data_IF_528293937783
#
_entry.id   IF_528293937783
#
_cell.length_a   1.000
_cell.length_b   1.000
_cell.length_c   1.000
_cell.angle_alpha   90.00
_cell.angle_beta   90.00
_cell.angle_gamma   90.00
#
_symmetry.space_group_name_H-M   'P 1'
#
loop_
_entity.id
_entity.type
_entity.pdbx_description
1 polymer ?
#
# COMPACT_ATOMS: atom_id res chain seq x y z
N UNK A 1 11.44 1.75 0.17
CA UNK A 1 11.83 2.61 1.28
C UNK A 1 10.31 3.59 0.92
N UNK A 2 9.96 4.18 0.25
CA UNK A 2 8.78 4.96 0.21
C UNK A 2 7.84 4.97 1.18
N UNK A 3 7.26 3.64 1.01
CA UNK A 3 6.21 3.06 2.57
C UNK A 3 6.52 3.42 3.46
N UNK A 4 7.80 3.23 4.09
CA UNK A 4 8.45 3.67 5.53
C UNK A 4 8.75 4.89 5.95
N UNK A 5 9.10 5.92 4.61
CA UNK A 5 9.01 7.01 5.07
C UNK A 5 7.95 7.51 4.99
N UNK A 6 6.72 7.30 4.39
CA UNK A 6 5.52 8.19 4.26
C UNK A 6 4.88 7.25 5.58
N UNK A 7 5.08 6.27 6.55
CA UNK A 7 4.81 6.08 7.60
C UNK A 7 5.56 6.43 8.46
N UNK A 8 6.72 6.91 8.21
CA UNK A 8 6.83 7.80 9.63
C UNK A 8 7.06 9.46 9.80
N UNK A 9 6.49 9.67 8.63
CA UNK A 9 5.88 11.48 8.50
C UNK A 9 4.64 11.31 9.07
N UNK A 10 3.57 10.09 8.25
CA UNK A 10 2.64 10.19 8.94
C UNK A 10 2.05 10.10 10.69
N UNK A 11 3.41 9.14 10.84
CA UNK A 11 3.20 8.77 12.27
C UNK A 11 3.37 10.33 13.06
N UNK A 12 4.77 11.02 12.77
CA UNK A 12 5.55 12.28 13.48
C UNK A 12 4.52 13.18 13.01
N UNK A 13 3.24 13.36 11.71
CA UNK A 13 2.56 14.09 11.61
C UNK A 13 1.45 14.65 12.53
N UNK A 14 1.37 13.39 12.94
CA UNK A 14 -0.29 12.69 14.21
C UNK A 14 0.19 13.42 15.17
N UNK A 15 1.39 13.60 15.84
CA UNK A 15 1.81 13.54 17.15
C UNK A 15 1.74 15.49 17.50
N UNK A 16 1.43 15.91 16.15
CA UNK A 16 1.31 17.73 16.17
C UNK A 16 -0.39 17.44 17.20
N UNK A 17 -1.22 16.87 16.67
CA UNK A 17 -2.34 16.76 17.07
C UNK A 17 -2.80 15.94 18.10
N UNK A 18 -2.07 14.71 17.97
CA UNK A 18 -2.81 13.51 19.03
C UNK A 18 -1.44 12.94 19.72
N UNK A 19 -2.02 12.42 21.04
CA UNK A 19 -0.50 11.81 21.70
C UNK A 19 -0.46 10.47 21.45
N UNK A 20 0.70 10.04 21.58
CA UNK A 20 1.69 8.77 21.17
C UNK A 20 0.76 7.70 20.27
N UNK A 21 0.34 7.45 21.45
CA UNK A 21 -0.28 5.81 21.51
C UNK A 21 -1.70 5.92 20.08
N UNK A 22 -2.10 7.20 20.26
CA UNK A 22 -3.43 6.76 19.03
C UNK A 22 -2.77 7.68 17.70
N UNK A 23 -1.93 8.43 17.90
CA UNK A 23 -1.12 8.59 16.72
C UNK A 23 -0.55 7.34 15.70
N UNK A 24 0.32 6.70 16.63
CA UNK A 24 0.67 5.40 15.71
C UNK A 24 -0.16 4.31 15.63
N UNK A 25 -0.86 3.95 16.26
CA UNK A 25 -1.99 3.08 16.10
C UNK A 25 -2.91 3.70 14.68
N UNK A 26 -3.58 4.71 14.81
CA UNK A 26 -3.88 5.36 13.34
C UNK A 26 -3.29 5.28 12.21
N UNK A 27 -1.56 5.37 12.06
CA UNK A 27 -0.71 5.35 11.11
C UNK A 27 -0.44 3.77 10.71
N UNK A 28 -0.77 3.25 11.80
CA UNK A 28 -0.83 1.90 11.87
C UNK A 28 -1.91 0.97 10.61
N UNK A 29 -3.18 1.70 11.48
CA UNK A 29 -4.09 0.89 10.00
C UNK A 29 -4.18 1.75 9.12
N UNK A 30 -3.72 2.39 8.79
CA UNK A 30 -3.71 3.32 7.40
C UNK A 30 -2.78 2.32 6.51
N UNK A 31 -1.59 2.04 7.37
CA UNK A 31 -0.04 1.18 6.47
C UNK A 31 -1.06 0.25 6.09
N UNK A 32 -1.66 -1.03 7.38
CA UNK A 32 -2.44 -1.81 7.13
C UNK A 32 -3.78 -2.27 5.86
N UNK A 33 -4.33 -0.78 6.06
CA UNK A 33 -4.82 -0.77 4.80
C UNK A 33 -4.67 -0.68 3.47
N UNK A 34 -3.71 0.03 3.34
CA UNK A 34 -3.09 0.25 2.05
C UNK A 34 -2.12 -1.04 1.86
N UNK A 35 -1.73 -2.07 2.79
CA UNK A 35 -1.40 -3.46 1.92
C UNK A 35 -2.53 -4.30 1.98
N UNK A 36 -3.63 -4.35 2.56
CA UNK A 36 -4.73 -4.97 2.19
C UNK A 36 -5.14 -4.68 1.04
N UNK A 37 -5.30 -3.41 0.87
CA UNK A 37 -5.82 -2.92 -0.80
C UNK A 37 -4.88 -3.67 -1.78
N UNK A 38 -3.42 -3.33 -1.77
CA UNK A 38 -2.60 -3.69 -2.38
C UNK A 38 -2.52 -5.10 -2.57
N UNK A 39 -2.27 -5.98 -1.73
CA UNK A 39 -2.37 -7.57 -1.95
C UNK A 39 -3.85 -7.96 -2.59
N UNK A 40 -4.97 -7.53 -2.25
CA UNK A 40 -5.82 -7.89 -2.89
C UNK A 40 -5.80 -7.25 -4.29
N UNK A 41 -5.57 -6.23 -4.97
CA UNK A 41 -5.25 -5.67 -6.82
C UNK A 41 -4.78 -6.61 -7.13
N UNK A 42 -3.29 -7.04 -6.48
CA UNK A 42 -2.22 -7.61 -6.82
C UNK A 42 -2.84 -9.17 -7.32
N UNK A 43 -3.65 -10.10 -6.40
CA UNK A 43 -4.09 -10.91 -6.71
C UNK A 43 -5.42 -10.90 -7.47
N UNK A 44 -5.96 -10.02 -7.84
CA UNK A 44 -6.82 -9.66 -8.98
C UNK A 44 -6.25 -9.81 -9.90
N UNK A 45 -5.23 -8.70 -10.05
CA UNK A 45 -4.20 -8.87 -11.19
C UNK A 45 -3.95 -10.13 -12.33
N UNK A 46 -3.30 -10.63 -10.84
CA UNK A 46 -2.93 -12.65 -11.08
C UNK A 46 -3.97 -13.10 -11.58
N UNK A 47 -4.99 -13.06 -11.04
CA UNK A 47 -6.03 -14.00 -11.54
C UNK A 47 -6.73 -13.39 -12.78
N UNK A 48 -6.85 -12.48 -12.59
CA UNK A 48 -8.03 -11.85 -13.44
C UNK A 48 -7.64 -10.82 -15.06
N UNK A 49 -5.45 -10.49 -14.78
CA UNK A 49 -4.54 -10.28 -15.59
C UNK A 49 -4.79 -10.16 -17.56
N UNK A 50 -4.87 -11.98 -17.87
CA UNK A 50 -4.81 -12.85 -19.09
C UNK A 50 -6.41 -12.33 -19.38
N UNK A 51 -7.35 -12.64 -18.67
CA UNK A 51 -8.45 -11.99 -19.15
C UNK A 51 -9.13 -10.92 -19.81
N UNK A 52 -8.50 -9.96 -18.94
CA UNK A 52 -8.52 -8.42 -19.28
C UNK A 52 -8.01 -8.47 -20.54
N UNK A 53 -6.34 -8.59 -20.62
CA UNK A 53 -5.76 -8.41 -22.20
C UNK A 53 -6.48 -9.10 -22.70
N UNK A 54 -6.90 -9.93 -22.95
CA UNK A 54 -7.52 -10.84 -23.99
C UNK A 54 -9.15 -10.32 -24.62
N UNK A 55 -9.35 -9.71 -23.54
CA UNK A 55 -10.74 -8.35 -23.77
C UNK A 55 -10.43 -7.47 -24.68
N UNK A 56 -9.21 -6.23 -24.01
CA UNK A 56 -8.67 -5.14 -25.11
C UNK A 56 -8.46 -5.51 -26.54
N UNK A 57 -7.77 -6.62 -26.39
CA UNK A 57 -7.59 -7.34 -27.86
C UNK A 57 -8.58 -7.65 -28.63
N UNK A 58 -9.42 -7.26 -28.02
CA UNK A 58 -11.13 -8.20 -28.64
C UNK A 58 -11.82 -6.98 -29.05
N UNK A 59 -11.71 -5.58 -28.04
CA UNK A 59 -12.38 -4.43 -28.06
C UNK A 59 -11.77 -3.30 -28.48
N UNK A 60 -10.08 -3.62 -29.01
CA UNK A 60 -9.30 -2.67 -29.63
C UNK A 60 -9.52 -0.96 -28.94
N UNK A 61 -9.39 -1.61 -27.68
CA UNK A 61 -9.29 -0.54 -26.77
C UNK A 61 -7.51 -0.38 -26.86
N UNK A 62 -6.72 0.94 -27.02
CA UNK A 62 -5.79 1.53 -26.62
C UNK A 62 -5.53 2.06 -25.39
N UNK A 63 -5.10 0.51 -24.48
CA UNK A 63 -4.43 0.94 -23.45
C UNK A 63 -3.02 0.61 -23.23
N UNK A 64 -1.97 1.42 -22.51
CA UNK A 64 -0.52 1.14 -21.88
C UNK A 64 -0.67 -0.58 -20.97
N UNK A 65 -2.07 -0.47 -20.38
CA UNK A 65 -1.94 -1.61 -19.08
C UNK A 65 -2.06 -2.95 -19.82
N UNK A 66 -0.46 -3.79 -18.90
CA UNK A 66 -0.44 -5.04 -19.39
C UNK A 66 -0.74 -5.91 -17.76
N UNK A 67 -1.05 -7.20 -17.78
CA UNK A 67 -1.11 -8.12 -16.88
C UNK A 67 0.70 -7.52 -15.78
N UNK A 68 1.39 -7.60 -16.50
CA UNK A 68 2.69 -7.24 -16.20
C UNK A 68 3.36 -5.80 -15.59
N UNK A 69 2.53 -5.29 -16.10
CA UNK A 69 2.83 -3.74 -15.38
C UNK A 69 1.44 -3.44 -14.13
N UNK A 70 0.82 -4.14 -14.22
CA UNK A 70 -0.37 -4.22 -13.27
C UNK A 70 0.15 -4.50 -11.94
N UNK A 71 0.79 -5.38 -12.35
CA UNK A 71 0.85 -6.86 -11.02
C UNK A 71 2.19 -6.41 -10.78
N UNK A 72 3.25 -5.17 -11.18
CA UNK A 72 4.27 -4.35 -10.75
C UNK A 72 3.70 -3.50 -9.72
N UNK A 73 2.95 -2.79 -10.94
CA UNK A 73 2.25 -1.55 -9.42
C UNK A 73 1.87 -1.58 -8.49
N UNK A 74 0.99 -2.71 -8.29
CA UNK A 74 0.15 -3.74 -7.70
C UNK A 74 1.04 -3.99 -6.12
N UNK A 75 2.10 -4.40 -6.62
CA UNK A 75 3.24 -5.11 -5.78
C UNK A 75 3.80 -4.05 -4.65
N UNK A 76 4.43 -3.15 -6.01
CA UNK A 76 5.26 -1.76 -4.98
C UNK A 76 4.32 -1.24 -4.28
N UNK A 77 2.72 -1.18 -4.38
CA UNK A 77 1.47 -0.56 -3.68
C UNK A 77 1.55 -1.62 -1.79
N UNK A 78 1.87 -2.83 -2.20
CA UNK A 78 1.41 -3.46 -1.35
C UNK A 78 2.84 -3.41 -0.37
N UNK A 79 4.44 -3.33 -1.44
CA UNK A 79 5.15 -3.02 -0.24
C UNK A 79 5.55 -1.93 0.55
N UNK A 80 4.95 -0.57 -0.35
CA UNK A 80 4.74 0.32 0.15
C UNK A 80 3.83 0.41 1.64
N UNK A 81 2.60 -0.29 1.57
CA UNK A 81 1.61 -0.68 2.43
C UNK A 81 2.59 -1.35 4.05
N UNK A 82 3.23 -2.17 3.16
CA UNK A 82 4.19 -2.91 4.28
C UNK A 82 4.95 -2.33 5.42
N UNK A 83 5.51 -1.26 4.18
CA UNK A 83 6.83 -0.11 4.91
C UNK A 83 6.16 0.59 5.63
N UNK A 84 5.15 0.83 5.47
CA UNK A 84 4.27 2.19 6.15
C UNK A 84 4.16 1.52 8.15
N UNK A 85 3.38 0.52 7.79
CA UNK A 85 2.94 -0.53 9.12
C UNK A 85 3.73 -0.65 9.76
N UNK A 86 4.93 -1.00 9.05
CA UNK A 86 6.47 -1.55 9.98
C UNK A 86 7.04 0.03 10.54
N UNK A 87 7.17 1.00 9.59
CA UNK A 87 7.71 2.61 10.68
C UNK A 87 6.95 2.67 10.95
N UNK A 88 5.49 2.59 11.56
CA UNK A 88 4.48 3.12 12.51
C UNK A 88 4.49 2.22 13.77
N UNK A 89 5.33 0.74 13.75
CA UNK A 89 4.97 -0.22 14.95
C UNK A 89 6.68 -0.15 15.72
N UNK A 90 7.57 0.41 14.39
CA UNK A 90 8.86 0.85 15.36
C UNK A 90 8.64 1.90 15.86
N UNK A 91 8.02 3.19 15.74
CA UNK A 91 7.72 4.26 16.27
C UNK A 91 7.31 4.11 17.19
N UNK A 92 5.89 2.91 18.12
CA UNK A 92 5.24 2.74 18.85
C UNK A 92 6.09 2.63 19.90
N UNK A 93 7.26 1.51 19.69
CA UNK A 93 8.36 0.79 19.92
C UNK A 93 8.93 2.10 20.84
N UNK A 94 9.33 2.51 19.97
CA UNK A 94 10.42 3.87 20.01
C UNK A 94 9.89 4.97 21.11
N UNK A 95 8.81 4.83 21.47
CA UNK A 95 8.29 6.12 21.94
C UNK A 95 7.48 5.23 23.56
N UNK A 96 7.44 4.23 23.31
CA UNK A 96 7.07 2.91 24.76
C UNK A 96 5.62 3.13 24.61
N UNK A 97 4.72 3.12 23.45
CA UNK A 97 3.69 2.85 23.70
C UNK A 97 2.98 1.77 22.70
#
# INVERSE_FOLDING_TARGET
>A
MVGAVVGAVVSAGLLAFWPPKPATDTSFALGALVLGFGVTAWSTAVGLGRTIEGLQARLDVSSDWTEASAREAFFVLSWTGTGWAFAAALLSVALGV
#
